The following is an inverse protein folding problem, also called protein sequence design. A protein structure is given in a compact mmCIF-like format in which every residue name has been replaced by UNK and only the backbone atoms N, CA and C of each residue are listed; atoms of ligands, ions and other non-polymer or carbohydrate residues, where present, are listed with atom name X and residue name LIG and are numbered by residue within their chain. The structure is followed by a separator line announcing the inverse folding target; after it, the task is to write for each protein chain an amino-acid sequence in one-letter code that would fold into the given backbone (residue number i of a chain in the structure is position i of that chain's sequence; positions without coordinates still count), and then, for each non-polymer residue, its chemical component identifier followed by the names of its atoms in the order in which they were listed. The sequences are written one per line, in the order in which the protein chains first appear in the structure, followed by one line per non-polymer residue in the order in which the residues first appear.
data_IF_778504227947
#
_entry.id   IF_778504227947
#
_cell.length_a   1.000
_cell.length_b   1.000
_cell.length_c   1.000
_cell.angle_alpha   90.00
_cell.angle_beta   90.00
_cell.angle_gamma   90.00
#
_symmetry.space_group_name_H-M   'P 1'
#
loop_
_entity.id
_entity.type
_entity.pdbx_description
1 polymer ?
#
# COMPACT_ATOMS: atom_id res chain seq x y z
N UNK A 1 -18.39 -4.31 0.04
CA UNK A 1 -18.35 -3.05 0.80
C UNK A 1 -18.63 -1.37 -0.13
N UNK A 2 -19.61 -0.81 0.77
CA UNK A 2 -19.85 0.22 -0.18
C UNK A 2 -18.69 1.21 -0.45
N UNK A 3 -19.07 2.19 -1.90
CA UNK A 3 -17.56 3.51 -2.08
C UNK A 3 -18.77 4.14 -0.92
N UNK A 4 -17.86 4.96 -0.15
CA UNK A 4 -18.34 5.69 1.11
C UNK A 4 -18.46 6.92 0.37
N UNK A 5 -17.42 7.61 -0.30
CA UNK A 5 -16.89 8.64 -1.05
C UNK A 5 -18.72 9.13 -2.14
N UNK A 6 -19.32 7.87 -2.49
CA UNK A 6 -20.21 7.69 -3.03
C UNK A 6 -21.62 7.70 -2.38
N UNK A 7 -21.95 6.82 -1.29
CA UNK A 7 -22.70 6.82 -0.82
C UNK A 7 -22.59 8.14 0.13
N UNK A 8 -21.97 8.66 1.12
CA UNK A 8 -21.98 9.64 2.10
C UNK A 8 -21.01 10.67 1.83
N UNK A 9 -21.33 10.97 0.64
CA UNK A 9 -19.91 12.13 -0.13
C UNK A 9 -20.20 12.96 0.55
N UNK A 10 -20.98 13.56 1.50
CA UNK A 10 -20.86 15.04 2.18
C UNK A 10 -20.46 14.45 3.18
N UNK A 11 -19.69 13.31 3.86
CA UNK A 11 -19.17 13.13 4.93
C UNK A 11 -17.67 12.77 4.53
N UNK A 12 -17.48 12.15 3.29
CA UNK A 12 -16.28 11.49 3.03
C UNK A 12 -15.77 11.71 1.54
N UNK A 13 -16.43 12.87 0.88
CA UNK A 13 -16.18 13.17 -0.45
C UNK A 13 -15.01 13.78 -0.60
N UNK A 14 -13.94 13.72 -1.92
CA UNK A 14 -12.83 14.09 -1.91
C UNK A 14 -12.73 16.10 -2.19
N UNK A 15 -14.34 16.44 -2.04
CA UNK A 15 -14.65 17.99 -1.99
C UNK A 15 -14.34 18.24 -0.74
N UNK A 16 -14.49 17.20 0.46
CA UNK A 16 -14.22 17.87 1.85
C UNK A 16 -12.53 17.65 2.71
N UNK A 17 -11.87 19.33 3.10
CA UNK A 17 -11.08 18.97 3.87
C UNK A 17 -10.59 17.29 4.31
N UNK A 18 -9.13 16.90 4.04
CA UNK A 18 -8.76 15.81 4.47
C UNK A 18 -9.02 15.80 5.89
N UNK A 19 -8.32 17.25 6.83
CA UNK A 19 -8.29 17.18 8.32
C UNK A 19 -9.67 17.29 8.57
N UNK A 20 -10.70 17.52 8.25
CA UNK A 20 -12.25 17.29 8.49
C UNK A 20 -12.67 16.14 8.79
N UNK A 21 -12.18 15.33 7.21
CA UNK A 21 -12.57 13.83 7.18
C UNK A 21 -11.63 13.02 8.82
N UNK A 22 -10.39 13.83 8.64
CA UNK A 22 -9.67 12.88 9.94
C UNK A 22 -10.35 12.97 11.23
N UNK A 23 -10.86 14.30 11.41
CA UNK A 23 -11.71 14.94 12.36
C UNK A 23 -12.39 13.35 13.22
N UNK A 24 -13.52 13.42 12.26
CA UNK A 24 -14.34 12.23 12.25
C UNK A 24 -14.22 10.99 12.66
N UNK A 25 -12.47 10.04 12.48
CA UNK A 25 -12.03 9.32 13.39
C UNK A 25 -12.25 9.50 14.19
N UNK A 26 -12.45 10.35 15.00
CA UNK A 26 -11.84 10.61 16.61
C UNK A 26 -13.38 10.42 17.26
N UNK A 27 -14.24 10.94 16.22
CA UNK A 27 -15.59 10.88 16.97
C UNK A 27 -16.92 9.72 16.48
N UNK A 28 -17.52 9.04 17.96
CA UNK A 28 -18.74 8.29 18.14
C UNK A 28 -18.82 7.70 16.19
N UNK A 29 -18.52 6.69 15.62
CA UNK A 29 -18.84 6.26 14.60
C UNK A 29 -20.49 5.89 14.47
N UNK A 30 -20.97 6.84 13.48
CA UNK A 30 -22.27 6.73 13.32
C UNK A 30 -22.26 5.13 12.43
N UNK A 31 -23.26 4.60 13.21
CA UNK A 31 -24.18 3.25 12.12
C UNK A 31 -24.46 3.43 10.55
N UNK A 32 -23.23 2.85 9.58
CA UNK A 32 -23.93 3.51 8.32
C UNK A 32 -24.58 2.31 8.29
N UNK A 33 -26.03 2.72 7.83
CA UNK A 33 -26.95 0.96 7.23
C UNK A 33 -26.04 0.69 5.86
N UNK A 34 -25.21 -0.67 6.10
CA UNK A 34 -24.93 -1.16 5.14
C UNK A 34 -25.22 -2.71 4.72
N UNK A 35 -25.77 -3.41 4.24
CA UNK A 35 -26.42 -4.70 3.80
C UNK A 35 -25.10 -5.44 2.55
N UNK A 36 -24.51 -6.56 3.16
CA UNK A 36 -23.59 -7.04 2.07
C UNK A 36 -24.38 -8.51 1.63
N UNK A 37 -24.53 -8.84 0.22
CA UNK A 37 -25.11 -9.52 -0.62
C UNK A 37 -23.91 -10.71 -0.35
N UNK A 38 -22.49 -10.38 -0.10
CA UNK A 38 -21.86 -11.47 0.38
C UNK A 38 -22.16 -12.57 2.02
N UNK A 39 -22.11 -13.51 1.00
CA UNK A 39 -21.93 -14.76 1.96
C UNK A 39 -20.62 -15.42 2.46
N UNK A 40 -19.67 -15.21 1.73
CA UNK A 40 -18.37 -16.19 1.93
C UNK A 40 -17.85 -15.93 3.35
N UNK A 41 -17.12 -16.73 4.68
CA UNK A 41 -16.46 -16.44 5.30
C UNK A 41 -15.23 -15.99 4.93
N UNK A 42 -14.98 -15.22 6.40
CA UNK A 42 -13.46 -14.51 5.99
C UNK A 42 -12.56 -15.05 5.80
N UNK A 43 -12.60 -16.36 6.01
CA UNK A 43 -10.97 -17.34 5.52
C UNK A 43 -11.28 -17.46 4.13
N UNK A 44 -12.42 -17.41 3.31
CA UNK A 44 -12.39 -17.56 1.97
C UNK A 44 -12.57 -15.95 1.47
N UNK A 45 -13.09 -15.24 1.76
CA UNK A 45 -12.54 -13.95 1.79
C UNK A 45 -11.07 -13.67 1.59
N UNK A 46 -10.45 -14.28 2.40
CA UNK A 46 -8.77 -14.01 2.62
C UNK A 46 -8.44 -14.71 1.28
N UNK A 47 -8.23 -16.28 0.90
CA UNK A 47 -8.03 -17.10 0.08
C UNK A 47 -8.46 -16.31 -0.84
N UNK A 48 -9.45 -15.78 -1.80
CA UNK A 48 -10.15 -14.85 -2.58
C UNK A 48 -9.17 -13.52 -2.93
N UNK A 49 -8.85 -13.02 -2.15
CA UNK A 49 -7.83 -11.86 -2.18
C UNK A 49 -6.64 -12.27 -2.36
N UNK A 50 -5.64 -12.99 -2.25
CA UNK A 50 -4.65 -13.27 -2.19
C UNK A 50 -4.72 -14.21 -3.67
N UNK A 51 -5.59 -14.76 -4.27
CA UNK A 51 -6.07 -15.05 -5.24
C UNK A 51 -6.17 -14.09 -6.49
N UNK A 52 -7.08 -13.44 -6.08
CA UNK A 52 -7.10 -12.41 -6.97
C UNK A 52 -5.79 -11.00 -7.43
N UNK A 53 -5.35 -11.12 -5.94
CA UNK A 53 -3.94 -9.95 -6.23
C UNK A 53 -2.51 -10.96 -6.95
N UNK A 54 -2.95 -12.14 -6.92
CA UNK A 54 -1.72 -13.18 -7.48
C UNK A 54 -1.61 -12.70 -9.06
N UNK A 55 -2.56 -12.58 -9.33
CA UNK A 55 -2.62 -12.31 -11.15
C UNK A 55 -3.14 -10.59 -11.14
N UNK A 56 -3.02 -9.95 -10.44
CA UNK A 56 -3.63 -8.56 -10.70
C UNK A 56 -2.38 -8.18 -11.73
N UNK A 57 -2.61 -7.62 -12.62
CA UNK A 57 -1.22 -6.95 -13.57
C UNK A 57 -1.15 -5.58 -13.44
N UNK A 58 -0.55 -5.42 -12.25
CA UNK A 58 0.54 -3.85 -12.54
C UNK A 58 0.79 -2.82 -12.65
N UNK A 59 1.24 -3.95 -14.05
CA UNK A 59 1.33 -2.76 -15.89
C UNK A 59 0.18 -2.14 -16.33
N UNK A 60 -0.64 -2.97 -16.50
CA UNK A 60 -2.23 -2.79 -16.73
C UNK A 60 -3.21 -1.90 -15.95
N UNK A 61 -3.23 -1.99 -14.93
CA UNK A 61 -4.17 -1.67 -13.92
C UNK A 61 -3.93 -0.87 -12.96
N UNK A 62 -4.91 0.19 -12.16
CA UNK A 62 -5.10 0.82 -11.88
C UNK A 62 -6.10 0.85 -10.88
N UNK A 63 -5.79 1.07 -8.90
CA UNK A 63 -6.82 0.85 -8.42
C UNK A 63 -7.62 2.04 -7.76
N UNK A 64 -8.73 1.79 -7.91
CA UNK A 64 -9.36 3.28 -7.88
C UNK A 64 -10.34 3.33 -6.56
N UNK A 65 -9.47 3.68 -5.11
CA UNK A 65 -10.55 3.94 -4.18
C UNK A 65 -12.11 3.99 -4.11
N UNK A 66 -11.77 5.05 -4.73
CA UNK A 66 -13.32 6.45 -5.11
C UNK A 66 -14.09 5.87 -5.74
N UNK A 67 -13.98 5.23 -6.40
CA UNK A 67 -14.64 4.47 -7.31
C UNK A 67 -15.40 3.31 -6.95
N UNK A 68 -14.28 2.33 -6.29
CA UNK A 68 -14.90 0.66 -5.48
C UNK A 68 -14.63 -0.12 -6.95
N UNK A 69 -13.13 0.61 -7.68
CA UNK A 69 -12.70 -0.45 -8.90
C UNK A 69 -11.47 -0.35 -9.11
N UNK A 70 -11.17 -1.78 -10.23
CA UNK A 70 -9.56 -1.51 -11.30
C UNK A 70 -9.91 -1.43 -12.19
N UNK A 71 -9.65 -0.44 -13.08
CA UNK A 71 -9.81 -0.37 -14.45
C UNK A 71 -8.22 -0.56 -14.70
N UNK A 72 -8.48 -0.41 -16.42
CA UNK A 72 -7.15 -0.63 -17.86
C UNK A 72 -6.31 0.77 -17.49
N UNK A 73 -5.09 0.69 -17.48
CA UNK A 73 -4.41 2.14 -17.70
C UNK A 73 -5.09 2.64 -19.16
N UNK A 74 -4.66 4.04 -19.57
CA UNK A 74 -5.29 4.90 -20.41
C UNK A 74 -3.72 4.87 -21.28
N UNK A 75 -2.14 5.08 -20.92
CA UNK A 75 -0.49 4.32 -21.49
C UNK A 75 0.04 3.85 -20.31
N UNK A 76 0.79 3.23 -20.75
CA UNK A 76 2.37 2.65 -19.96
C UNK A 76 3.55 3.30 -20.75
N UNK A 77 4.36 4.84 -20.13
CA UNK A 77 5.18 5.05 -20.63
C UNK A 77 5.80 5.35 -19.23
N UNK A 78 6.85 4.22 -19.35
CA UNK A 78 7.79 4.78 -17.45
C UNK A 78 7.62 3.30 -16.61
N UNK A 79 8.39 3.82 -15.70
CA UNK A 79 8.33 2.63 -15.23
C UNK A 79 7.09 1.87 -14.02
N UNK A 80 6.95 1.06 -14.26
CA UNK A 80 6.25 0.05 -13.59
C UNK A 80 5.66 0.45 -12.25
N UNK A 81 4.93 1.03 -11.74
CA UNK A 81 4.30 1.02 -10.50
C UNK A 81 2.99 0.69 -10.16
N UNK A 82 2.69 0.09 -8.64
CA UNK A 82 0.99 -0.24 -8.40
C UNK A 82 1.03 1.12 -8.16
N UNK A 83 -0.20 1.22 -9.09
CA UNK A 83 -0.80 2.33 -9.36
C UNK A 83 -2.08 2.49 -7.80
N UNK A 84 -2.29 2.18 -6.70
CA UNK A 84 -3.01 2.92 -5.93
C UNK A 84 -3.37 4.23 -5.46
N UNK A 85 -5.08 4.52 -6.11
CA UNK A 85 -5.31 5.76 -6.32
C UNK A 85 -5.77 6.32 -4.96
N UNK A 86 -5.59 7.40 -3.71
CA UNK A 86 -5.78 7.83 -2.68
C UNK A 86 -7.35 8.77 -3.23
N UNK A 87 -8.55 8.49 -1.97
CA UNK A 87 -9.86 9.15 -2.88
C UNK A 87 -9.39 11.18 -2.61
N UNK A 88 -8.42 11.12 -2.09
CA UNK A 88 -8.12 12.67 -1.44
C UNK A 88 -6.98 12.88 -2.60
N UNK A 89 -6.34 12.16 -3.30
CA UNK A 89 -4.73 12.27 -3.85
C UNK A 89 -4.86 12.30 -5.10
N UNK A 90 -4.81 12.92 -6.36
CA UNK A 90 -4.20 12.95 -7.17
C UNK A 90 -3.00 12.31 -7.78
N UNK A 91 -2.20 11.63 -6.55
CA UNK A 91 -0.89 10.85 -6.62
C UNK A 91 -0.99 9.42 -5.88
N UNK A 92 -0.66 8.53 -6.37
CA UNK A 92 -0.57 7.13 -6.36
C UNK A 92 -0.09 7.64 -4.51
N UNK A 93 -0.38 6.46 -3.84
CA UNK A 93 0.36 5.87 -2.51
C UNK A 93 1.71 4.99 -2.78
N UNK A 94 1.51 4.21 -3.19
CA UNK A 94 2.71 3.52 -3.92
C UNK A 94 3.35 4.36 -4.70
N UNK A 95 4.18 4.87 -4.08
CA UNK A 95 5.45 5.81 -5.09
C UNK A 95 6.57 4.79 -5.69
N UNK A 96 7.15 3.79 -4.95
CA UNK A 96 8.47 3.12 -5.30
C UNK A 96 7.93 2.08 -6.04
N UNK A 97 8.79 2.24 -7.18
CA UNK A 97 8.79 0.93 -8.38
C UNK A 97 9.22 -0.64 -7.87
N UNK A 98 9.72 -0.78 -6.78
CA UNK A 98 10.33 -2.01 -5.90
C UNK A 98 8.51 -2.55 -5.38
N UNK A 99 7.71 -1.79 -5.46
CA UNK A 99 6.69 -2.30 -4.63
C UNK A 99 5.80 -2.92 -4.97
N UNK A 100 5.67 -2.53 -6.21
CA UNK A 100 4.54 -3.52 -7.44
C UNK A 100 5.52 -4.99 -7.63
N UNK A 101 6.79 -5.00 -7.57
CA UNK A 101 7.22 -6.29 -7.80
C UNK A 101 7.35 -7.15 -6.54
N UNK A 102 7.70 -6.48 -5.31
CA UNK A 102 7.43 -6.60 -4.08
C UNK A 102 6.38 -7.22 -3.53
N UNK A 103 5.09 -6.52 -3.93
CA UNK A 103 3.54 -7.05 -3.60
C UNK A 103 3.46 -8.52 -4.91
N UNK A 104 3.65 -8.39 -6.00
CA UNK A 104 3.64 -9.63 -6.74
C UNK A 104 4.18 -11.00 -6.29
N UNK A 105 5.28 -10.55 -5.95
CA UNK A 105 6.35 -11.82 -5.22
C UNK A 105 5.60 -12.67 -3.81
N UNK A 106 4.76 -11.45 -3.28
CA UNK A 106 4.18 -11.66 -1.95
C UNK A 106 3.35 -12.14 -2.36
N UNK A 107 2.24 -11.86 -2.68
CA UNK A 107 0.45 -12.72 -3.45
C UNK A 107 1.12 -13.89 -3.99
N UNK A 108 2.53 -14.07 -4.82
CA UNK A 108 2.55 -15.27 -5.43
C UNK A 108 2.84 -16.06 -4.67
N UNK A 109 3.90 -16.07 -3.36
CA UNK A 109 4.08 -16.79 -2.48
C UNK A 109 2.63 -17.10 -1.33
N UNK A 110 2.02 -16.29 -0.97
CA UNK A 110 0.54 -16.66 -0.30
C UNK A 110 -0.29 -17.08 -1.27
N UNK A 111 -0.42 -17.00 -2.35
CA UNK A 111 -1.04 -18.15 -3.00
C UNK A 111 -0.66 -19.46 -3.04
N UNK A 112 0.44 -19.88 -2.89
CA UNK A 112 0.73 -21.45 -2.76
C UNK A 112 0.63 -21.85 -2.13
N UNK A 113 0.47 -20.95 -0.89
CA UNK A 113 0.65 -21.24 0.82
C UNK A 113 -0.92 -21.53 1.35
N UNK A 114 -1.82 -20.48 1.02
CA UNK A 114 -3.05 -20.27 1.63
C UNK A 114 -4.09 -20.99 0.95
N UNK A 115 -4.38 -21.96 0.28
CA UNK A 115 -5.30 -22.88 -0.36
C UNK A 115 -4.79 -23.92 0.55
N UNK A 116 -3.50 -24.69 0.70
CA UNK A 116 -3.20 -25.63 1.58
C UNK A 116 -3.58 -25.44 3.13
N UNK A 117 -4.23 -24.43 3.74
CA UNK A 117 -4.32 -23.90 4.97
C UNK A 117 -3.55 -23.54 5.66
N UNK A 118 -2.56 -22.99 4.85
CA UNK A 118 -1.17 -22.35 5.58
C UNK A 118 -1.35 -21.12 5.70
N UNK A 119 -0.96 -20.57 6.76
CA UNK A 119 -1.46 -18.89 7.41
C UNK A 119 -2.22 -18.08 7.48
N UNK A 120 -3.58 -18.85 7.45
CA UNK A 120 -5.09 -18.91 7.37
C UNK A 120 -5.54 -17.97 9.07
N UNK A 121 -4.84 -18.91 9.88
CA UNK A 121 -4.68 -18.27 11.60
C UNK A 121 -3.81 -16.92 11.78
N UNK A 122 -2.78 -17.09 11.05
CA UNK A 122 -1.90 -15.86 11.12
C UNK A 122 -1.94 -14.36 10.31
N UNK A 123 -3.19 -14.67 9.38
CA UNK A 123 -3.48 -13.57 8.13
C UNK A 123 -3.73 -12.41 9.57
N UNK A 124 -3.59 -11.39 8.87
CA UNK A 124 -2.80 -10.89 7.98
C UNK A 124 -1.31 -10.54 8.24
N UNK A 125 -1.07 -10.74 9.56
CA UNK A 125 0.33 -10.46 10.37
C UNK A 125 1.71 -11.40 9.89
N UNK A 126 1.42 -12.48 9.57
CA UNK A 126 2.11 -13.53 9.30
C UNK A 126 3.28 -13.81 9.53
N UNK A 127 3.47 -13.99 10.88
CA UNK A 127 5.06 -14.07 11.63
C UNK A 127 5.93 -15.24 10.85
N UNK A 128 5.20 -16.32 10.32
CA UNK A 128 6.44 -16.68 9.03
C UNK A 128 6.76 -16.33 7.98
N UNK A 129 6.82 -15.11 7.65
CA UNK A 129 7.09 -13.61 6.58
C UNK A 129 8.82 -14.25 6.50
N UNK A 130 9.39 -14.83 7.71
CA UNK A 130 11.14 -15.26 7.87
C UNK A 130 11.36 -16.10 6.12
N UNK A 131 10.24 -17.19 6.06
CA UNK A 131 10.38 -17.70 5.11
C UNK A 131 10.49 -17.11 3.71
N UNK A 132 9.37 -15.71 3.09
CA UNK A 132 9.41 -15.20 2.13
C UNK A 132 10.62 -14.03 2.00
N UNK A 133 11.43 -13.65 3.23
CA UNK A 133 12.85 -12.97 3.03
C UNK A 133 14.07 -13.74 2.93
N UNK A 134 13.78 -15.29 3.65
CA UNK A 134 14.58 -16.00 2.67
C UNK A 134 14.61 -16.53 1.58
N UNK A 135 13.09 -16.61 1.00
CA UNK A 135 13.23 -16.97 -0.42
C UNK A 135 13.06 -16.06 -1.88
N UNK A 136 12.84 -14.49 -1.05
CA UNK A 136 13.42 -13.55 -1.68
C UNK A 136 14.81 -12.47 -1.91
N UNK A 137 15.88 -12.89 -0.75
CA UNK A 137 16.37 -12.47 -0.56
C UNK A 137 17.49 -12.04 -1.54
N UNK A 138 17.41 -12.46 -2.83
CA UNK A 138 18.28 -12.24 -3.94
C UNK A 138 16.98 -11.57 -4.99
N UNK A 139 16.30 -10.83 -4.66
CA UNK A 139 15.28 -10.72 -5.91
C UNK A 139 15.52 -9.45 -5.96
N UNK A 140 15.61 -9.04 -7.31
CA UNK A 140 16.51 -7.90 -7.75
C UNK A 140 15.73 -6.64 -7.36
N UNK A 141 14.36 -6.42 -6.91
CA UNK A 141 13.15 -5.19 -6.09
C UNK A 141 13.80 -4.80 -4.89
N UNK A 142 14.70 -6.51 -3.75
CA UNK A 142 14.89 -6.17 -2.59
C UNK A 142 16.29 -5.47 -3.08
N UNK A 143 17.66 -5.72 -3.67
CA UNK A 143 18.50 -5.23 -4.03
C UNK A 143 18.60 -3.94 -4.30
N UNK A 144 17.90 -3.16 -5.29
CA UNK A 144 17.70 -2.03 -5.76
C UNK A 144 17.12 -1.31 -4.93
N UNK A 145 15.94 -1.81 -3.26
CA UNK A 145 16.20 -0.38 -2.48
C UNK A 145 17.03 -0.96 -1.30
N UNK A 146 17.50 -1.37 -1.11
CA UNK A 146 19.40 -1.79 -0.77
C UNK A 146 19.97 -0.94 -0.75
N UNK A 147 20.19 -0.64 -2.24
CA UNK A 147 21.23 0.07 -2.69
C UNK A 147 20.80 1.33 -2.54
N UNK A 148 19.49 1.50 -3.22
CA UNK A 148 19.38 3.22 -2.91
C UNK A 148 19.27 4.06 -1.51
N UNK A 149 19.03 2.52 -0.36
CA UNK A 149 18.93 2.92 0.89
C UNK A 149 20.38 3.53 1.25
N UNK A 150 21.12 2.39 1.04
CA UNK A 150 22.98 3.38 1.02
C UNK A 150 23.06 4.72 0.74
N UNK A 151 22.56 4.24 -0.69
CA UNK A 151 22.85 6.21 -1.25
C UNK A 151 22.21 7.46 -0.38
N UNK A 152 20.92 7.03 0.40
CA UNK A 152 20.62 8.04 1.07
C UNK A 152 21.26 8.37 2.25
N UNK A 153 21.26 7.29 2.57
CA UNK A 153 22.67 7.07 3.96
C UNK A 153 23.48 8.01 4.14
N UNK A 154 24.02 7.49 2.82
CA UNK A 154 25.40 8.56 2.90
C UNK A 154 25.32 9.82 2.27
N UNK A 155 24.26 10.14 1.58
CA UNK A 155 24.34 11.87 1.15
C UNK A 155 23.88 12.17 2.61
N UNK A 156 22.74 11.82 3.23
CA UNK A 156 22.53 12.33 4.84
C UNK A 156 23.47 12.34 5.78
N UNK A 157 24.56 11.49 5.68
CA UNK A 157 25.80 11.68 6.11
C UNK A 157 26.98 12.84 5.83
N UNK A 158 26.97 13.08 4.40
CA UNK A 158 27.88 13.97 3.88
C UNK A 158 27.21 15.29 4.17
N UNK A 159 25.63 15.47 4.50
CA UNK A 159 24.95 16.86 4.45
C UNK A 159 25.02 17.46 6.00
N UNK A 160 26.24 15.95 6.99
CA UNK A 160 25.98 16.47 8.58
C UNK A 160 27.37 16.96 9.07
N UNK A 161 28.47 18.10 8.26
CA UNK A 161 28.31 19.04 9.11
C UNK A 161 28.71 20.21 8.79
N UNK A 162 28.19 21.68 9.50
CA UNK A 162 28.72 22.35 9.99
C UNK A 162 27.55 23.21 10.88
N UNK A 163 27.15 23.18 12.03
CA UNK A 163 26.22 24.32 12.64
C UNK A 163 26.93 24.42 14.32
N UNK A 164 28.36 23.96 14.28
CA UNK A 164 29.22 24.17 15.56
C UNK A 164 30.10 25.32 14.79
N UNK A 165 30.60 25.88 15.84
CA UNK A 165 31.23 27.48 15.55
C UNK A 165 31.41 28.92 14.61
N UNK A 166 30.70 29.42 15.42
CA UNK A 166 30.42 30.62 15.50
C UNK A 166 29.25 31.41 17.09
N UNK A 167 30.39 31.08 17.73
CA UNK A 167 29.89 32.09 19.45
C UNK A 167 31.14 32.19 19.78
N UNK A 168 32.25 32.83 19.20
CA UNK A 168 33.65 33.06 20.52
C UNK A 168 34.07 34.30 19.32
N UNK A 169 34.39 35.53 19.93
CA UNK A 169 34.58 36.42 19.51
C UNK A 169 33.66 37.27 18.40
N UNK A 170 32.83 38.69 19.90
CA UNK A 170 32.62 39.89 19.27
C UNK A 170 32.37 40.58 20.55
N UNK A 171 33.80 41.22 21.22
CA UNK A 171 34.29 42.47 21.65
C UNK A 171 33.31 42.90 23.24
#
# INVERSE_FOLDING_TARGET
MPVLCKTHSSLVGAHIPIDDVVSLLDLPQVSIEYKSHNHMSTAELAVRFVDYYSSFDTSQHVIYIEKGLASRRRQVSGEVRLLLVDPYSSMTVCRSSAAAKAFADAMTFLKRKMPAGQFLDSFPTFPEASMFLAQTKYCSWRLYVQERKVIVDKRAQDQSPDLEIQEADTN
#
